data_IF_807200603188
#
_entry.id   IF_807200603188
#
_cell.length_a   1.000
_cell.length_b   1.000
_cell.length_c   1.000
_cell.angle_alpha   90.00
_cell.angle_beta   90.00
_cell.angle_gamma   90.00
#
_symmetry.space_group_name_H-M   'P 1'
#
loop_
_entity.id
_entity.type
_entity.pdbx_description
1 polymer ?
#
# COMPACT_ATOMS: atom_id res chain seq x y z
N UNK A 1 -7.31 24.74 -10.32
CA UNK A 1 -7.48 23.94 -11.15
C UNK A 1 -5.73 22.97 -11.10
N UNK A 2 -6.59 21.63 -11.00
CA UNK A 2 -5.44 21.00 -10.31
C UNK A 2 -5.33 20.17 -11.85
N UNK A 3 -4.52 20.55 -12.93
CA UNK A 3 -3.73 19.83 -14.12
C UNK A 3 -3.15 18.18 -14.20
N UNK A 4 -2.61 18.22 -13.54
CA UNK A 4 -1.88 16.56 -12.66
C UNK A 4 -2.53 15.70 -11.97
N UNK A 5 -1.89 14.44 -12.10
CA UNK A 5 -2.24 13.43 -11.19
C UNK A 5 -1.34 13.42 -10.16
N UNK A 6 -0.65 14.46 -9.96
CA UNK A 6 -0.06 13.94 -8.87
C UNK A 6 -0.26 14.63 -7.45
N UNK A 7 -1.54 14.52 -7.34
CA UNK A 7 -1.87 14.95 -6.11
C UNK A 7 -2.87 13.49 -5.32
N UNK A 8 -3.27 13.27 -4.18
CA UNK A 8 -4.04 12.16 -3.66
C UNK A 8 -5.18 12.89 -2.99
N UNK A 9 -5.88 14.09 -3.80
CA UNK A 9 -7.26 14.14 -3.83
C UNK A 9 -8.21 12.99 -4.12
N UNK A 10 -10.06 13.25 -4.62
CA UNK A 10 -10.44 12.04 -4.85
C UNK A 10 -10.41 12.27 -6.18
N UNK A 11 -10.53 13.05 -6.87
CA UNK A 11 -10.35 13.38 -8.30
C UNK A 11 -9.14 13.00 -8.81
N UNK A 12 -8.16 12.65 -8.27
CA UNK A 12 -7.15 11.99 -8.74
C UNK A 12 -7.26 10.45 -8.45
N UNK A 13 -7.33 10.21 -7.01
CA UNK A 13 -7.36 8.21 -6.56
C UNK A 13 -8.25 8.30 -6.53
N UNK A 14 -9.56 8.66 -6.69
CA UNK A 14 -10.71 7.80 -7.33
C UNK A 14 -11.02 7.69 -8.93
N UNK A 15 -10.43 6.27 -9.03
CA UNK A 15 -10.67 6.65 -10.80
C UNK A 15 -11.45 5.59 -10.83
N UNK A 16 -12.38 5.12 -11.59
CA UNK A 16 -13.58 4.19 -11.79
C UNK A 16 -13.15 3.09 -12.50
N UNK A 17 -13.83 2.04 -11.73
CA UNK A 17 -13.52 0.72 -11.71
C UNK A 17 -14.64 -0.25 -12.27
N UNK A 18 -14.57 -0.82 -13.01
CA UNK A 18 -15.93 -1.27 -13.59
C UNK A 18 -15.33 -2.78 -14.40
N UNK A 19 -16.06 -3.95 -13.36
CA UNK A 19 -15.87 -5.38 -13.89
C UNK A 19 -16.99 -5.87 -14.24
N UNK A 20 -17.09 -7.19 -15.17
CA UNK A 20 -17.96 -7.98 -15.59
C UNK A 20 -17.54 -9.16 -15.49
N UNK A 21 -18.36 -10.02 -14.28
CA UNK A 21 -18.38 -11.19 -14.21
C UNK A 21 -18.79 -12.13 -15.02
N UNK A 22 -18.90 -13.21 -15.94
CA UNK A 22 -19.71 -13.93 -16.58
C UNK A 22 -20.44 -14.75 -15.88
N UNK A 23 -19.61 -15.07 -14.86
CA UNK A 23 -20.44 -16.93 -13.95
C UNK A 23 -21.68 -15.89 -13.75
N UNK A 24 -22.95 -17.35 -13.30
CA UNK A 24 -23.55 -16.95 -12.73
C UNK A 24 -23.87 -16.81 -11.25
N UNK A 25 -22.87 -17.10 -10.66
CA UNK A 25 -22.31 -16.54 -9.26
C UNK A 25 -22.50 -15.27 -8.86
N UNK A 26 -22.13 -14.49 -10.14
CA UNK A 26 -22.22 -12.62 -10.29
C UNK A 26 -23.65 -11.94 -10.64
N UNK A 27 -25.12 -13.20 -11.27
CA UNK A 27 -25.97 -12.81 -11.52
C UNK A 27 -26.87 -11.75 -10.80
N UNK A 28 -27.31 -11.85 -9.48
CA UNK A 28 -27.74 -11.44 -8.35
C UNK A 28 -27.34 -9.55 -8.05
N UNK A 29 -25.85 -9.51 -8.19
CA UNK A 29 -25.23 -8.22 -8.44
C UNK A 29 -24.48 -7.75 -9.50
N UNK A 30 -24.97 -8.09 -10.64
CA UNK A 30 -24.92 -7.49 -12.21
C UNK A 30 -25.37 -6.71 -12.62
N UNK A 31 -24.86 -4.85 -13.29
CA UNK A 31 -25.51 -4.08 -12.92
C UNK A 31 -25.57 -2.94 -11.65
N UNK A 32 -25.14 -3.68 -10.67
CA UNK A 32 -25.07 -3.16 -9.73
C UNK A 32 -24.32 -1.95 -9.25
N UNK A 33 -23.92 -0.95 -8.61
CA UNK A 33 -22.89 -0.02 -8.32
C UNK A 33 -22.70 -0.24 -7.02
N UNK A 34 -21.32 -0.56 -6.48
CA UNK A 34 -20.61 -0.60 -4.97
C UNK A 34 -20.03 0.73 -5.11
N UNK A 35 -19.93 1.39 -3.66
CA UNK A 35 -19.32 1.99 -2.67
C UNK A 35 -18.41 1.65 -1.95
N UNK A 36 -17.71 0.10 -2.07
CA UNK A 36 -17.09 -0.48 -1.32
C UNK A 36 -15.28 0.25 -1.86
N UNK A 37 -14.80 0.13 -0.66
CA UNK A 37 -13.11 0.54 -0.75
C UNK A 37 -12.53 -0.82 -1.26
N UNK A 38 -12.04 -0.65 -2.87
CA UNK A 38 -11.06 -1.22 -3.06
C UNK A 38 -9.68 -0.55 -4.21
N UNK A 39 -8.83 -1.30 -4.49
CA UNK A 39 -7.46 -0.90 -4.79
C UNK A 39 -7.04 -1.83 -6.49
N UNK A 40 -6.66 -0.79 -7.12
CA UNK A 40 -6.17 -0.86 -8.65
C UNK A 40 -5.23 -2.64 -8.07
N UNK A 41 -4.81 -3.26 -6.80
CA UNK A 41 -3.75 -4.38 -6.48
C UNK A 41 -4.28 -5.53 -6.43
N UNK A 42 -6.34 -4.98 -6.13
CA UNK A 42 -6.80 -6.17 -5.78
C UNK A 42 -7.62 -7.02 -7.29
N UNK A 43 -6.91 -6.24 -8.34
CA UNK A 43 -7.31 -6.88 -10.00
C UNK A 43 -6.29 -7.98 -10.23
N UNK A 44 -5.04 -8.21 -9.59
CA UNK A 44 -4.62 -9.28 -10.04
C UNK A 44 -4.81 -10.33 -9.26
N UNK A 45 -5.19 -10.28 -7.81
CA UNK A 45 -5.80 -11.51 -7.39
C UNK A 45 -6.87 -12.14 -7.58
N UNK A 46 -8.18 -11.10 -8.10
CA UNK A 46 -9.46 -11.23 -8.64
C UNK A 46 -9.08 -12.33 -10.00
N UNK A 47 -8.22 -11.74 -10.81
CA UNK A 47 -7.51 -13.18 -11.91
C UNK A 47 -7.33 -13.75 -11.90
N UNK A 48 -6.29 -14.28 -11.08
CA UNK A 48 -5.64 -15.61 -10.40
C UNK A 48 -6.67 -16.03 -9.77
N UNK A 49 -7.82 -15.83 -9.36
CA UNK A 49 -9.05 -16.94 -8.50
C UNK A 49 -10.07 -17.04 -9.30
N UNK A 50 -10.10 -16.04 -10.45
CA UNK A 50 -10.98 -16.08 -12.00
C UNK A 50 -10.45 -17.22 -12.74
N UNK A 51 -9.05 -17.59 -13.47
CA UNK A 51 -8.67 -18.23 -13.36
C UNK A 51 -8.01 -19.79 -13.07
N UNK A 52 -9.07 -20.06 -11.92
CA UNK A 52 -8.68 -21.19 -11.19
C UNK A 52 -7.80 -21.25 -10.31
N UNK A 53 -6.93 -20.18 -9.87
CA UNK A 53 -5.64 -20.17 -9.06
C UNK A 53 -6.33 -20.47 -7.74
N UNK A 54 -5.80 -21.03 -6.98
CA UNK A 54 -5.73 -21.05 -5.67
C UNK A 54 -6.01 -19.58 -5.38
N UNK A 55 -6.80 -19.03 -4.68
CA UNK A 55 -6.67 -17.59 -4.00
C UNK A 55 -5.57 -17.49 -2.65
N UNK A 56 -4.38 -17.12 -3.63
CA UNK A 56 -3.35 -16.47 -2.65
C UNK A 56 -3.41 -15.24 -2.35
N UNK A 57 -4.69 -14.73 -1.70
CA UNK A 57 -4.79 -13.51 -1.01
C UNK A 57 -3.65 -13.57 0.38
N UNK A 58 -3.84 -14.99 0.92
CA UNK A 58 -2.98 -15.40 1.59
C UNK A 58 -1.20 -16.02 1.02
N UNK A 59 -1.13 -15.93 -0.01
CA UNK A 59 0.09 -15.68 -1.16
C UNK A 59 0.92 -14.73 -0.42
N UNK A 60 2.28 -15.21 -0.04
CA UNK A 60 3.35 -13.85 0.37
C UNK A 60 3.65 -12.90 -0.92
N UNK A 61 3.05 -13.12 -1.97
CA UNK A 61 3.33 -12.05 -3.21
C UNK A 61 1.95 -11.25 -3.35
N UNK A 62 0.89 -11.66 -2.88
CA UNK A 62 0.18 -10.26 -3.26
C UNK A 62 -0.11 -9.30 -2.35
N UNK A 63 -0.44 -8.68 -2.20
CA UNK A 63 -1.19 -7.76 -1.19
C UNK A 63 -2.94 -7.18 -1.08
N UNK A 64 -3.03 -7.26 -2.44
CA UNK A 64 -4.69 -7.04 -2.69
C UNK A 64 -5.32 -8.12 -2.38
N UNK A 65 -6.76 -8.35 -2.76
CA UNK A 65 -7.79 -9.30 -2.18
C UNK A 65 -8.61 -9.10 -3.76
N UNK A 66 -8.99 -10.62 -3.56
CA UNK A 66 -10.21 -10.87 -4.83
C UNK A 66 -11.17 -10.02 -4.70
N UNK A 67 -11.84 -9.69 -5.84
CA UNK A 67 -12.93 -8.87 -5.78
C UNK A 67 -14.37 -10.17 -6.24
N UNK A 68 -13.77 -11.14 -6.17
CA UNK A 68 -14.87 -11.99 -6.71
C UNK A 68 -16.03 -12.42 -5.41
N UNK A 69 -15.23 -12.63 -4.06
CA UNK A 69 -16.71 -12.70 -3.42
C UNK A 69 -17.65 -11.47 -3.43
N UNK A 70 -17.09 -10.09 -3.23
CA UNK A 70 -17.78 -9.02 -3.91
C UNK A 70 -18.97 -8.80 -4.97
N UNK A 71 -18.55 -9.48 -6.13
CA UNK A 71 -19.14 -9.94 -7.33
C UNK A 71 -19.67 -10.87 -6.96
N UNK A 72 -19.88 -11.53 -6.54
CA UNK A 72 -20.77 -12.73 -5.87
C UNK A 72 -22.29 -12.41 -5.11
N UNK A 73 -21.62 -11.64 -4.37
CA UNK A 73 -23.11 -10.86 -3.20
C UNK A 73 -22.14 -11.40 -1.61
N UNK A 74 -21.51 -12.72 -2.01
CA UNK A 74 -21.14 -12.91 -0.75
C UNK A 74 -20.32 -12.25 0.82
N UNK A 75 -19.80 -11.36 0.04
CA UNK A 75 -19.46 -10.03 1.20
C UNK A 75 -20.05 -8.70 0.48
N UNK A 76 -20.10 -7.99 1.38
CA UNK A 76 -20.15 -6.74 1.53
C UNK A 76 -19.26 -5.73 1.89
N UNK A 77 -18.38 -5.56 2.74
CA UNK A 77 -16.92 -5.25 2.61
C UNK A 77 -15.81 -6.14 2.59
N UNK A 78 -14.78 -5.84 2.16
CA UNK A 78 -13.44 -6.23 1.88
C UNK A 78 -12.62 -5.59 3.02
N UNK A 79 -12.36 -4.44 2.74
CA UNK A 79 -11.48 -3.08 3.83
C UNK A 79 -12.02 -2.36 4.09
N UNK A 80 -11.66 -1.96 5.57
CA UNK A 80 -11.86 -0.35 6.56
C UNK A 80 -11.13 0.82 5.79
N UNK A 81 -10.49 -0.04 5.38
CA UNK A 81 -9.65 1.41 4.67
C UNK A 81 -8.72 1.12 3.14
N UNK A 82 -8.07 2.29 2.12
CA UNK A 82 -7.36 2.21 1.19
C UNK A 82 -5.97 3.00 1.15
N UNK A 83 -5.03 2.69 1.08
CA UNK A 83 -3.75 3.16 0.56
C UNK A 83 -3.25 3.58 -0.75
N UNK A 84 -2.56 4.76 -0.47
CA UNK A 84 -2.00 5.52 -1.48
C UNK A 84 -0.83 6.20 -1.73
N UNK A 85 0.05 5.89 -2.51
CA UNK A 85 1.24 6.63 -2.17
C UNK A 85 1.64 7.84 -3.30
N UNK A 86 2.00 8.51 -2.98
CA UNK A 86 2.74 9.30 -4.16
C UNK A 86 4.11 10.10 -3.79
N UNK A 87 4.99 9.94 -4.73
CA UNK A 87 6.38 10.38 -4.67
C UNK A 87 6.42 11.29 -5.86
N UNK A 88 7.09 12.68 -5.13
CA UNK A 88 6.94 13.87 -6.25
C UNK A 88 8.73 14.22 -6.39
N UNK A 89 9.18 13.12 -6.27
CA UNK A 89 11.03 12.97 -6.44
C UNK A 89 11.30 13.66 -8.29
N UNK A 90 9.87 13.82 -9.16
CA UNK A 90 10.56 14.18 -9.99
C UNK A 90 9.78 15.11 -10.66
N UNK A 91 8.99 15.78 -9.99
CA UNK A 91 8.55 17.08 -9.81
C UNK A 91 9.30 18.15 -9.82
N UNK A 92 10.05 18.92 -10.78
CA UNK A 92 10.79 20.37 -10.62
C UNK A 92 9.79 21.30 -10.60
N UNK A 93 8.13 21.07 -10.31
CA UNK A 93 7.26 22.05 -9.75
C UNK A 93 7.42 22.28 -8.46
N UNK A 94 8.63 21.95 -7.81
CA UNK A 94 8.20 21.98 -6.11
C UNK A 94 8.90 23.98 -6.22
N UNK A 95 8.90 24.98 -6.96
CA UNK A 95 9.62 26.06 -6.84
C UNK A 95 8.39 26.86 -5.24
N UNK A 96 7.54 25.86 -5.03
CA UNK A 96 7.10 26.52 -3.43
C UNK A 96 7.64 25.67 -2.13
N UNK A 97 8.46 24.20 -2.40
CA UNK A 97 9.01 23.51 -1.41
C UNK A 97 10.56 23.84 -1.58
N UNK A 98 11.19 25.21 -1.78
CA UNK A 98 12.70 25.67 -1.57
C UNK A 98 13.25 25.18 -0.14
N UNK A 99 13.01 24.68 0.62
CA UNK A 99 14.04 24.12 1.51
C UNK A 99 14.77 22.90 1.59
N UNK A 100 14.15 21.37 1.10
CA UNK A 100 14.99 20.45 1.30
C UNK A 100 15.75 19.97 0.02
N UNK A 101 16.99 20.11 0.85
CA UNK A 101 18.28 19.59 -0.57
C UNK A 101 18.21 18.24 -0.45
N UNK A 102 17.33 17.51 -0.23
CA UNK A 102 17.00 15.99 -1.01
C UNK A 102 16.28 15.67 -1.14
N UNK A 103 16.09 15.14 -2.83
CA UNK A 103 14.77 15.05 -3.89
C UNK A 103 14.15 13.79 -3.20
N UNK A 104 15.11 13.12 -2.43
CA UNK A 104 14.52 11.51 -1.81
C UNK A 104 13.58 11.83 -1.00
N UNK A 105 12.82 12.39 -0.39
CA UNK A 105 12.00 13.44 0.87
C UNK A 105 10.71 13.76 0.66
N UNK A 106 10.63 13.10 -0.48
CA UNK A 106 9.42 14.09 -1.32
C UNK A 106 7.65 13.16 -1.47
N UNK A 107 7.62 12.08 -0.71
CA UNK A 107 6.64 11.04 -0.52
C UNK A 107 5.74 11.87 0.32
N UNK A 108 4.04 11.27 0.33
CA UNK A 108 3.38 11.49 1.14
C UNK A 108 2.34 9.95 0.73
N UNK A 109 2.21 9.46 1.60
CA UNK A 109 0.79 8.39 1.84
C UNK A 109 0.26 8.89 2.01
N UNK A 110 -0.92 8.43 1.41
CA UNK A 110 -3.07 8.63 2.40
C UNK A 110 -3.55 7.41 2.83
N UNK A 111 -4.49 7.30 3.27
CA UNK A 111 -5.17 6.58 4.16
C UNK A 111 -6.32 7.14 4.06
N UNK A 112 -7.42 6.29 3.47
CA UNK A 112 -9.15 6.84 3.02
C UNK A 112 -9.59 5.61 4.09
N UNK A 113 -10.45 5.98 4.93
CA UNK A 113 -11.65 4.97 5.31
C UNK A 113 -12.65 5.75 4.21
N UNK A 114 -14.26 5.33 5.21
CA UNK A 114 -15.47 5.51 3.95
C UNK A 114 -15.82 7.47 4.42
N UNK A 115 -15.72 7.68 5.71
CA UNK A 115 -15.49 9.12 5.91
C UNK A 115 -14.31 10.18 5.76
N UNK A 116 -13.17 9.44 6.47
CA UNK A 116 -12.20 10.35 6.87
C UNK A 116 -10.99 9.93 5.50
N UNK A 117 -9.97 11.12 5.14
CA UNK A 117 -8.70 11.17 4.41
C UNK A 117 -7.86 11.36 5.01
N UNK A 118 -6.90 11.04 5.66
CA UNK A 118 -5.67 11.20 6.15
C UNK A 118 -4.40 11.38 5.31
N UNK A 119 -3.08 12.42 4.86
CA UNK A 119 -2.16 12.51 4.56
C UNK A 119 -1.74 12.52 4.89
N UNK A 120 -0.16 11.86 5.44
CA UNK A 120 0.85 11.57 5.55
C UNK A 120 1.92 12.43 4.86
N UNK A 121 2.65 13.73 5.23
CA UNK A 121 3.38 14.08 3.97
C UNK A 121 5.01 14.10 4.86
N UNK A 122 5.94 13.64 4.03
CA UNK A 122 7.23 13.75 4.39
C UNK A 122 7.98 15.40 4.86
N UNK A 123 7.44 15.84 3.99
CA UNK A 123 7.91 17.58 3.90
C UNK A 123 6.75 18.46 3.65
N UNK A 124 5.74 18.15 3.24
CA UNK A 124 4.83 19.06 3.69
C UNK A 124 3.88 19.21 5.09
N UNK A 125 2.84 19.97 5.14
CA UNK A 125 2.07 19.41 6.40
C UNK A 125 0.73 18.21 5.86
N UNK A 126 0.46 17.59 7.06
CA UNK A 126 -0.48 16.68 7.15
C UNK A 126 -2.17 17.07 7.18
N UNK A 127 -2.38 16.46 6.15
CA UNK A 127 -3.76 16.80 6.12
C UNK A 127 -5.11 15.73 6.33
N UNK A 128 -6.19 16.31 6.86
CA UNK A 128 -7.42 15.71 7.44
C UNK A 128 -8.41 16.39 6.30
N UNK A 129 -9.40 15.30 5.61
CA UNK A 129 -10.16 15.52 5.23
C UNK A 129 -11.37 15.04 6.17
N UNK A 130 -12.86 15.32 5.77
CA UNK A 130 -14.18 14.75 6.60
C UNK A 130 -14.90 14.60 5.12
N UNK A 131 -14.58 13.47 4.47
CA UNK A 131 -15.79 13.57 3.22
C UNK A 131 -17.08 13.81 3.02
N UNK A 132 -17.23 13.11 3.92
CA UNK A 132 -19.25 13.19 4.40
C UNK A 132 -19.52 14.88 4.54
N UNK A 133 -18.61 15.87 5.46
CA UNK A 133 -19.06 17.32 5.07
C UNK A 133 -18.41 18.45 4.37
N UNK A 134 -16.65 17.61 3.86
CA UNK A 134 -16.60 18.29 2.64
C UNK A 134 -16.09 17.40 1.94
N UNK A 135 -16.58 16.86 0.93
CA UNK A 135 -16.56 15.66 -0.47
C UNK A 135 -15.45 16.20 -1.42
N UNK A 136 -15.36 17.70 -1.27
CA UNK A 136 -14.09 18.81 -2.47
C UNK A 136 -13.13 18.71 -1.85
N UNK A 137 -12.74 17.92 -0.49
CA UNK A 137 -11.16 18.51 0.08
C UNK A 137 -11.17 19.67 0.35
N UNK A 138 -11.76 20.56 0.36
CA UNK A 138 -11.22 22.25 0.54
C UNK A 138 -10.98 22.41 1.76
N UNK A 139 -11.18 22.02 3.02
CA UNK A 139 -11.15 22.27 4.22
C UNK A 139 -10.02 21.65 4.80
N UNK A 140 -8.90 21.58 5.35
CA UNK A 140 -8.17 20.79 6.24
C UNK A 140 -8.01 20.95 7.49
N UNK A 141 -8.26 19.80 8.00
CA UNK A 141 -8.90 19.64 9.40
C UNK A 141 -8.10 18.94 10.53
N UNK A 142 -7.16 18.88 10.15
CA UNK A 142 -5.55 18.42 10.66
C UNK A 142 -5.54 19.10 11.97
N UNK A 143 -5.79 19.94 12.46
CA UNK A 143 -5.29 21.03 13.10
C UNK A 143 -6.61 21.22 14.43
N UNK A 144 -7.72 20.60 13.79
CA UNK A 144 -9.18 21.05 14.67
C UNK A 144 -8.57 20.09 16.05
N UNK A 145 -8.97 21.01 17.17
CA UNK A 145 -9.23 20.18 18.43
C UNK A 145 -9.91 18.77 18.37
N UNK A 146 -11.52 19.10 17.49
CA UNK A 146 -12.34 17.83 17.53
C UNK A 146 -12.09 16.52 16.46
N UNK A 147 -10.88 16.89 16.02
CA UNK A 147 -10.27 15.63 14.90
C UNK A 147 -9.24 14.91 14.86
N UNK A 148 -8.62 15.67 16.34
CA UNK A 148 -7.21 15.11 17.71
C UNK A 148 -7.90 13.40 17.31
N UNK A 149 -8.51 12.79 18.01
CA UNK A 149 -9.19 11.09 17.93
C UNK A 149 -8.76 10.77 16.58
N UNK A 150 -9.26 11.23 15.22
CA UNK A 150 -9.16 11.25 14.12
C UNK A 150 -7.75 10.66 13.73
N UNK A 151 -6.86 12.03 13.90
CA UNK A 151 -5.93 11.86 12.98
C UNK A 151 -4.95 10.62 13.90
N UNK A 152 -4.98 10.86 15.13
CA UNK A 152 -4.38 9.11 15.85
C UNK A 152 -4.69 7.84 15.36
N UNK A 153 -5.76 7.88 15.39
CA UNK A 153 -6.04 6.59 15.19
C UNK A 153 -5.80 6.33 13.47
N UNK A 154 -6.21 6.91 12.51
CA UNK A 154 -5.50 7.01 11.00
C UNK A 154 -4.06 6.77 10.59
N UNK A 155 -3.31 7.97 11.95
CA UNK A 155 -1.63 7.84 11.56
C UNK A 155 -1.55 6.05 12.72
N UNK A 156 -2.03 5.85 13.69
CA UNK A 156 -1.73 4.20 13.93
C UNK A 156 -2.27 3.13 12.75
N UNK A 157 -3.51 3.28 12.44
CA UNK A 157 -3.25 2.30 11.33
C UNK A 157 -2.67 2.68 9.92
N UNK A 158 -2.47 3.17 9.51
CA UNK A 158 -0.94 3.81 8.50
C UNK A 158 0.40 3.17 8.96
N UNK A 159 0.35 3.63 10.68
CA UNK A 159 1.56 3.42 10.41
C UNK A 159 2.08 1.65 10.71
N UNK A 160 0.53 0.93 10.67
CA UNK A 160 0.26 -0.51 11.14
C UNK A 160 0.59 -1.53 9.74
N UNK A 161 -0.12 -0.29 9.20
CA UNK A 161 0.32 -0.82 7.37
C UNK A 161 1.49 -0.88 7.05
N UNK A 162 2.42 -0.01 7.43
CA UNK A 162 3.76 0.32 6.65
C UNK A 162 4.38 -0.71 7.59
N UNK A 163 4.46 -1.49 8.70
CA UNK A 163 4.91 -2.21 8.84
C UNK A 163 4.44 -3.52 8.87
N UNK A 164 3.41 -3.72 8.17
CA UNK A 164 2.94 -5.13 7.76
C UNK A 164 2.67 -5.02 6.53
N UNK A 165 3.60 -3.72 5.99
CA UNK A 165 3.84 -4.31 4.07
C UNK A 165 4.47 -4.97 4.14
N UNK A 166 4.81 -6.04 2.87
CA UNK A 166 5.73 -7.49 2.64
C UNK A 166 6.33 -6.75 1.92
N UNK A 167 7.74 -6.85 2.28
CA UNK A 167 8.87 -6.24 1.34
C UNK A 167 9.55 -7.58 1.11
N UNK A 168 9.02 -8.96 0.85
CA UNK A 168 9.65 -9.96 0.42
C UNK A 168 8.72 -10.10 -0.57
N UNK A 169 8.62 -9.32 -1.38
CA UNK A 169 7.80 -9.43 -2.93
C UNK A 169 8.26 -10.64 -3.89
N UNK A 170 9.70 -10.95 -3.68
CA UNK A 170 10.64 -11.73 -5.19
C UNK A 170 10.84 -12.99 -4.54
N UNK A 171 10.77 -13.02 -3.12
CA UNK A 171 11.55 -14.61 -2.15
C UNK A 171 10.52 -15.50 -1.64
N UNK A 172 9.99 -16.18 -1.60
CA UNK A 172 9.32 -17.28 -0.81
C UNK A 172 9.41 -17.01 0.91
N UNK A 173 9.08 -17.01 1.80
CA UNK A 173 9.38 -17.57 3.32
C UNK A 173 10.16 -18.37 3.26
N UNK A 174 9.28 -19.67 2.99
CA UNK A 174 10.22 -20.68 2.38
C UNK A 174 11.78 -21.39 2.38
N UNK A 175 11.76 -20.29 1.18
CA UNK A 175 12.94 -19.67 0.19
C UNK A 175 14.43 -19.12 1.11
N UNK A 176 13.63 -18.27 1.99
CA UNK A 176 13.87 -16.91 2.92
C UNK A 176 14.66 -17.86 3.86
N UNK A 177 13.40 -18.48 4.65
CA UNK A 177 14.40 -20.01 5.90
C UNK A 177 15.25 -20.95 4.96
N UNK A 178 14.82 -21.26 3.97
CA UNK A 178 15.92 -22.55 3.56
C UNK A 178 17.42 -21.82 3.09
N UNK A 179 17.70 -20.59 3.03
CA UNK A 179 18.74 -19.68 2.40
C UNK A 179 18.98 -18.96 4.03
N UNK A 180 18.65 -19.34 4.90
CA UNK A 180 18.86 -18.43 6.16
C UNK A 180 19.21 -19.85 7.67
N UNK A 181 19.42 -20.73 6.84
CA UNK A 181 19.66 -21.66 7.59
C UNK A 181 21.41 -22.04 7.73
N UNK A 182 22.12 -22.04 9.04
CA UNK A 182 23.67 -22.05 9.20
C UNK A 182 24.27 -23.35 8.02
N UNK A 183 25.08 -22.87 7.18
CA UNK A 183 25.65 -23.69 6.26
C UNK A 183 25.10 -23.68 5.22
N UNK A 184 24.16 -23.23 4.74
CA UNK A 184 23.13 -23.50 3.17
C UNK A 184 23.84 -22.03 2.51
N UNK A 185 24.79 -20.84 3.17
CA UNK A 185 25.03 -19.21 2.28
C UNK A 185 26.26 -19.92 1.87
N UNK A 186 27.08 -20.45 2.32
CA UNK A 186 28.16 -21.02 1.85
C UNK A 186 27.83 -21.44 0.35
N UNK A 187 27.12 -22.13 -0.28
CA UNK A 187 26.99 -23.01 -1.42
C UNK A 187 26.45 -22.02 -2.45
N UNK A 188 25.86 -20.62 -2.24
CA UNK A 188 24.82 -20.48 -3.10
C UNK A 188 25.83 -18.84 -3.47
N UNK A 189 26.92 -18.43 -2.87
CA UNK A 189 27.50 -17.50 -3.40
C UNK A 189 26.59 -16.07 -3.63
N UNK A 190 25.43 -15.89 -2.61
CA UNK A 190 24.87 -14.90 -2.58
C UNK A 190 24.65 -13.94 -1.20
N UNK A 191 25.68 -13.44 -0.87
CA UNK A 191 25.22 -12.50 0.88
C UNK A 191 23.97 -11.98 0.49
N UNK A 192 23.03 -11.66 0.89
CA UNK A 192 21.63 -11.07 1.70
C UNK A 192 22.00 -10.77 3.34
N UNK A 193 22.80 -10.06 3.45
CA UNK A 193 22.96 -10.13 4.71
C UNK A 193 24.36 -11.24 5.32
N UNK A 194 24.45 -12.07 4.34
CA UNK A 194 25.21 -12.70 5.28
C UNK A 194 26.47 -13.26 4.28
N UNK A 195 27.65 -13.28 5.50
CA UNK A 195 28.66 -13.84 5.00
C UNK A 195 29.05 -15.13 4.97
N UNK A 196 29.73 -15.67 3.88
CA UNK A 196 30.66 -16.96 3.74
C UNK A 196 31.25 -17.18 5.12
N UNK A 197 31.06 -18.81 5.58
CA UNK A 197 31.97 -19.25 7.41
C UNK A 197 33.38 -18.55 6.99
N UNK A 198 33.81 -18.64 5.52
CA UNK A 198 35.23 -18.16 6.01
C UNK A 198 35.34 -16.62 6.03
N UNK A 199 34.57 -15.86 5.76
CA UNK A 199 33.92 -14.09 5.98
C UNK A 199 34.16 -14.43 7.65
N UNK A 200 33.31 -15.21 8.07
CA UNK A 200 32.63 -14.79 9.44
C UNK A 200 34.67 -15.14 10.35
N UNK A 201 34.59 -16.52 10.11
CA UNK A 201 35.98 -16.57 10.18
C UNK A 201 36.94 -16.04 10.35
N UNK A 202 37.19 -15.11 9.24
CA UNK A 202 38.32 -14.06 9.10
C UNK A 202 37.69 -12.80 10.23
N UNK A 203 36.80 -12.40 9.98
CA UNK A 203 36.04 -11.34 10.45
C UNK A 203 36.21 -11.45 12.11
N UNK A 204 36.02 -12.81 12.60
CA UNK A 204 35.94 -13.13 14.33
C UNK A 204 37.84 -13.34 14.58
N UNK A 205 38.81 -13.76 14.08
CA UNK A 205 39.94 -14.25 13.93
C UNK A 205 40.67 -12.04 13.91
N UNK A 206 39.96 -11.02 13.50
CA UNK A 206 40.35 -9.75 13.69
C UNK A 206 41.58 -9.71 12.31
N UNK A 207 41.11 -10.66 10.99
CA UNK A 207 42.01 -10.87 10.13
C UNK A 207 41.09 -9.60 8.76
N UNK A 208 40.55 -9.27 8.83
CA UNK A 208 39.33 -8.64 8.01
C UNK A 208 39.38 -6.94 8.71
N UNK A 209 40.00 -6.64 8.87
CA UNK A 209 40.32 -4.75 9.71
C UNK A 209 41.63 -4.15 9.97
#
# INVERSE_FOLDING_TARGET
WMGEKDWLHEEVVRVPMIIVDPRSSADSTRGSTSNQLVEAIDILPTFVEALGGENQSRSQWLEGQSLLPLLSGETKSQRDYVVSEADWGFLEMSNHIQDSGNSRQRRATMIRTDRFKYVLSEVGPNLLYDLDEDPEEQFDRHNDSGCASVVEDLHEQLFGWFRNRRHDTTVSEEMIMATSEPGNTAKRGIPIGYWDENELEAGIQGKLY
#
